data_IF_306620089581
#
_entry.id   IF_306620089581
#
_cell.length_a   1.000
_cell.length_b   1.000
_cell.length_c   1.000
_cell.angle_alpha   90.00
_cell.angle_beta   90.00
_cell.angle_gamma   90.00
#
_symmetry.space_group_name_H-M   'P 1'
#
loop_
_entity.id
_entity.type
_entity.pdbx_description
1 polymer ?
#
# COMPACT_ATOMS: atom_id res chain seq x y z
N UNK A 1 9.03 10.99 -8.50
CA UNK A 1 9.61 11.26 -6.98
C UNK A 1 8.69 9.65 -6.68
N UNK A 2 9.00 9.17 -6.10
CA UNK A 2 8.12 7.78 -5.26
C UNK A 2 7.69 7.66 -3.93
N UNK A 3 6.58 7.58 -3.23
CA UNK A 3 6.19 7.49 -2.25
C UNK A 3 5.97 6.01 -1.43
N UNK A 4 7.03 5.89 0.01
CA UNK A 4 6.52 4.46 0.66
C UNK A 4 5.49 4.61 1.32
N UNK A 5 4.33 3.78 0.97
CA UNK A 5 3.26 3.46 2.05
C UNK A 5 3.28 2.42 2.77
N UNK A 6 3.30 2.39 4.00
CA UNK A 6 3.21 0.95 5.03
C UNK A 6 1.94 1.20 5.50
N UNK A 7 1.37 -0.09 5.56
CA UNK A 7 -0.56 -0.39 5.82
C UNK A 7 -0.34 -1.40 6.98
N UNK A 8 -1.01 -1.27 8.43
CA UNK A 8 -1.21 -2.22 9.10
C UNK A 8 -2.73 -3.05 8.46
N UNK A 9 -2.18 -4.53 8.14
CA UNK A 9 -3.44 -5.50 8.01
C UNK A 9 -3.34 -6.70 8.88
N UNK A 10 -4.74 -6.73 9.23
CA UNK A 10 -4.44 -7.57 10.95
C UNK A 10 -2.89 -7.64 11.74
N UNK A 11 -2.31 -8.40 12.04
CA UNK A 11 -0.72 -8.45 12.47
C UNK A 11 0.41 -8.13 11.16
N UNK A 12 -0.09 -7.97 10.30
CA UNK A 12 0.70 -8.05 9.00
C UNK A 12 1.26 -6.40 8.53
N UNK A 13 2.56 -6.16 8.03
CA UNK A 13 2.98 -4.55 7.43
C UNK A 13 3.08 -5.06 5.83
N UNK A 14 2.35 -4.62 5.14
CA UNK A 14 2.26 -4.46 4.13
C UNK A 14 3.28 -2.78 3.91
N UNK A 15 4.25 -3.09 2.76
CA UNK A 15 4.81 -1.50 2.37
C UNK A 15 4.62 -1.51 0.95
N UNK A 16 4.13 -0.68 0.00
CA UNK A 16 3.84 -0.38 -0.96
C UNK A 16 4.84 0.92 -1.45
N UNK A 17 5.07 0.89 -2.53
CA UNK A 17 5.52 2.08 -3.28
C UNK A 17 4.20 2.75 -4.47
N UNK A 18 4.27 3.95 -4.47
CA UNK A 18 3.01 4.47 -5.50
C UNK A 18 3.56 6.18 -6.00
N UNK A 19 3.50 6.55 -6.95
CA UNK A 19 3.91 8.04 -7.51
C UNK A 19 3.37 9.08 -6.12
N UNK A 20 4.32 9.97 -5.97
CA UNK A 20 3.96 11.00 -4.73
C UNK A 20 2.52 11.64 -5.23
N UNK A 21 2.27 12.04 -7.06
CA UNK A 21 1.31 12.93 -6.83
C UNK A 21 0.09 12.28 -6.58
N UNK A 22 0.07 10.84 -7.14
CA UNK A 22 -1.47 10.06 -6.92
C UNK A 22 -1.37 9.71 -5.53
N UNK A 23 -0.78 10.19 -4.41
CA UNK A 23 -0.62 9.97 -3.00
C UNK A 23 -0.97 11.22 -2.39
N UNK A 24 -0.99 12.25 -3.13
CA UNK A 24 -1.29 13.68 -2.54
C UNK A 24 -2.99 13.78 -2.96
N UNK A 25 -3.44 13.53 -4.28
CA UNK A 25 -4.33 13.75 -4.91
C UNK A 25 -5.63 12.69 -4.14
N UNK A 26 -4.98 11.39 -3.70
CA UNK A 26 -5.98 10.62 -2.64
C UNK A 26 -6.27 11.12 -1.42
N UNK A 27 -5.85 12.13 -1.00
CA UNK A 27 -6.00 12.81 0.35
C UNK A 27 -5.79 12.02 1.62
N UNK A 28 -5.32 10.47 1.47
CA UNK A 28 -5.21 9.99 2.77
C UNK A 28 -4.47 10.38 3.78
N UNK A 29 -4.22 10.15 4.39
CA UNK A 29 -4.01 10.54 5.92
C UNK A 29 -3.28 9.96 6.60
N UNK A 30 -2.35 9.47 7.60
CA UNK A 30 -2.26 8.57 8.64
C UNK A 30 -3.12 7.77 9.56
N UNK A 31 -3.43 6.87 9.87
CA UNK A 31 -5.05 6.59 10.54
C UNK A 31 -5.94 6.39 9.65
N UNK A 32 -6.11 6.82 8.25
CA UNK A 32 -6.99 6.61 7.62
C UNK A 32 -7.12 5.12 6.99
N UNK A 33 -8.56 4.36 6.88
CA UNK A 33 -8.54 2.98 6.47
C UNK A 33 -8.40 3.35 4.59
N UNK A 34 -7.91 2.57 4.18
CA UNK A 34 -7.04 2.43 2.77
C UNK A 34 -7.16 0.67 2.40
N UNK A 35 -7.80 0.85 1.36
CA UNK A 35 -7.97 -0.45 0.18
C UNK A 35 -7.01 -0.76 -0.80
N UNK A 36 -6.09 -1.80 -0.31
CA UNK A 36 -4.94 -2.05 -1.39
C UNK A 36 -5.42 -2.90 -2.65
N UNK A 37 -5.25 -2.72 -3.31
CA UNK A 37 -5.24 -4.01 -5.12
C UNK A 37 -4.01 -4.10 -5.36
N UNK A 38 -3.51 -5.86 -4.97
CA UNK A 38 -2.43 -6.42 -5.48
C UNK A 38 -2.82 -7.56 -6.75
N UNK A 39 -2.13 -7.36 -7.58
CA UNK A 39 -2.20 -8.27 -8.92
C UNK A 39 -1.65 -9.94 -8.13
N UNK A 40 -2.82 -10.68 -8.27
CA UNK A 40 -2.67 -12.28 -7.77
C UNK A 40 -1.27 -12.92 -8.42
N UNK A 41 -1.45 -12.11 -9.83
CA UNK A 41 0.30 -12.93 -10.41
C UNK A 41 1.52 -12.67 -9.76
N UNK A 42 1.66 -11.61 -9.46
CA UNK A 42 2.86 -11.05 -8.55
C UNK A 42 2.91 -11.66 -6.83
N UNK A 43 1.61 -12.90 -6.73
CA UNK A 43 1.94 -13.17 -5.19
C UNK A 43 2.75 -14.42 -5.62
N UNK A 44 3.75 -15.49 -4.74
CA UNK A 44 4.72 -16.08 -4.60
C UNK A 44 4.41 -16.89 -2.91
N UNK A 45 3.45 -17.86 -3.43
CA UNK A 45 3.65 -18.87 -2.28
C UNK A 45 4.90 -19.16 -2.09
N UNK A 46 5.31 -19.81 -0.45
CA UNK A 46 5.97 -20.07 0.16
C UNK A 46 5.62 -20.86 1.24
N UNK A 47 5.77 -22.22 1.21
CA UNK A 47 5.29 -23.20 2.08
C UNK A 47 6.47 -23.56 2.98
#
# INVERSE_FOLDING_TARGET
YMARISLQVGENLLTTIMPRDKFRLSGYKLGDEAAVAFKALNVRLML
#
